data_IF_079085368632
#
_entry.id   IF_079085368632
#
_cell.length_a   1.000
_cell.length_b   1.000
_cell.length_c   1.000
_cell.angle_alpha   90.00
_cell.angle_beta   90.00
_cell.angle_gamma   90.00
#
_symmetry.space_group_name_H-M   'P 1'
#
loop_
_entity.id
_entity.type
_entity.pdbx_description
1 polymer ?
#
# COMPACT_ATOMS: atom_id res chain seq x y z
N UNK A 1 7.35 -54.63 4.80
CA UNK A 1 7.98 -53.16 4.01
C UNK A 1 9.61 -53.96 4.06
N UNK A 2 9.68 -53.79 2.74
CA UNK A 2 11.07 -54.61 2.12
C UNK A 2 12.33 -53.38 2.20
N UNK A 3 13.22 -53.52 2.62
CA UNK A 3 14.44 -52.34 3.13
C UNK A 3 14.52 -51.72 1.37
N UNK A 4 14.00 -51.76 0.33
CA UNK A 4 13.79 -51.77 -1.00
C UNK A 4 12.77 -50.41 -1.52
N UNK A 5 12.30 -50.68 -1.27
CA UNK A 5 10.34 -49.90 -1.00
C UNK A 5 10.67 -48.62 -0.03
N UNK A 6 11.74 -48.40 1.17
CA UNK A 6 11.63 -47.82 2.40
C UNK A 6 12.77 -46.79 1.36
N UNK A 7 14.11 -47.39 1.11
CA UNK A 7 15.22 -46.61 0.05
C UNK A 7 14.19 -45.98 -1.07
N UNK A 8 13.23 -46.10 -1.89
CA UNK A 8 12.60 -45.47 -2.68
C UNK A 8 12.06 -44.20 -2.43
N UNK A 9 11.43 -44.81 -1.26
CA UNK A 9 10.58 -43.93 -0.47
C UNK A 9 10.90 -42.54 -0.28
N UNK A 10 12.20 -42.52 0.23
CA UNK A 10 13.20 -42.02 0.87
C UNK A 10 13.97 -40.87 -0.51
N UNK A 11 14.71 -41.62 -1.51
CA UNK A 11 15.27 -41.28 -2.41
C UNK A 11 14.22 -40.37 -3.30
N UNK A 12 12.88 -40.73 -3.55
CA UNK A 12 11.61 -39.70 -3.99
C UNK A 12 11.05 -38.70 -2.97
N UNK A 13 11.00 -38.84 -1.73
CA UNK A 13 11.12 -37.62 -0.92
C UNK A 13 11.77 -36.92 -0.80
N UNK A 14 13.10 -37.04 -1.01
CA UNK A 14 14.03 -36.37 -0.65
C UNK A 14 14.23 -35.13 -1.78
N UNK A 15 13.89 -35.80 -2.86
CA UNK A 15 13.96 -34.87 -4.38
C UNK A 15 13.04 -33.93 -4.43
N UNK A 16 11.45 -34.40 -3.51
CA UNK A 16 9.94 -32.94 -3.63
C UNK A 16 10.55 -32.45 -2.20
N UNK A 17 11.26 -32.77 -1.74
CA UNK A 17 11.66 -31.85 -0.33
C UNK A 17 12.96 -30.60 -0.87
N UNK A 18 13.98 -31.35 -1.80
CA UNK A 18 14.89 -30.13 -2.34
C UNK A 18 14.12 -29.39 -3.29
N UNK A 19 13.13 -29.75 -4.01
CA UNK A 19 12.40 -28.82 -5.11
C UNK A 19 11.63 -27.97 -3.83
N UNK A 20 11.16 -28.13 -2.81
CA UNK A 20 10.36 -27.27 -2.15
C UNK A 20 11.22 -26.04 -1.80
N UNK A 21 12.23 -26.29 -0.98
CA UNK A 21 13.22 -25.73 -0.49
C UNK A 21 13.68 -24.53 -2.01
N UNK A 22 13.71 -25.14 -2.92
CA UNK A 22 14.62 -24.09 -4.01
C UNK A 22 13.12 -23.25 -4.69
N UNK A 23 12.09 -23.40 -4.44
CA UNK A 23 11.18 -22.89 -4.56
C UNK A 23 10.37 -21.89 -3.37
N UNK A 24 10.79 -22.67 -2.34
CA UNK A 24 10.54 -21.40 -0.94
C UNK A 24 11.80 -20.31 -1.16
N UNK A 25 12.70 -21.00 -1.34
CA UNK A 25 14.04 -19.54 -1.37
C UNK A 25 14.04 -18.38 -2.33
N UNK A 26 12.96 -18.61 -3.58
CA UNK A 26 12.60 -17.49 -4.08
C UNK A 26 11.52 -16.46 -3.82
N UNK A 27 10.28 -17.48 -2.98
CA UNK A 27 9.27 -16.30 -2.12
C UNK A 27 9.89 -15.37 -1.22
N UNK A 28 11.29 -16.13 -0.26
CA UNK A 28 11.93 -15.51 0.96
C UNK A 28 12.42 -13.88 -0.15
N UNK A 29 13.25 -14.43 -1.04
CA UNK A 29 13.58 -12.97 -1.52
C UNK A 29 12.55 -11.73 -1.69
N UNK A 30 11.45 -12.06 -2.47
CA UNK A 30 10.38 -11.10 -2.39
C UNK A 30 10.08 -10.49 -1.48
N UNK A 31 9.81 -11.08 -0.56
CA UNK A 31 9.19 -10.65 0.76
C UNK A 31 10.16 -10.08 1.43
N UNK A 32 11.44 -10.25 1.44
CA UNK A 32 12.11 -9.22 2.04
C UNK A 32 12.53 -7.80 1.19
N UNK A 33 12.15 -7.49 0.32
CA UNK A 33 12.48 -6.11 -0.76
C UNK A 33 11.34 -5.39 -0.31
N UNK A 34 9.69 -5.98 0.58
CA UNK A 34 8.73 -4.93 1.21
C UNK A 34 8.92 -4.86 2.52
N UNK A 35 9.92 -5.45 3.10
CA UNK A 35 9.77 -5.30 4.47
C UNK A 35 11.25 -4.28 5.33
N UNK A 36 12.09 -3.61 4.15
CA UNK A 36 13.15 -2.36 4.58
C UNK A 36 12.30 -1.33 4.25
N UNK A 37 11.84 -0.61 5.27
CA UNK A 37 11.29 0.90 5.56
C UNK A 37 9.62 0.87 6.27
N UNK A 38 9.44 0.54 6.84
CA UNK A 38 9.17 1.04 8.31
C UNK A 38 9.52 2.72 7.86
N UNK A 39 9.03 3.40 6.60
CA UNK A 39 9.51 4.42 6.88
C UNK A 39 9.80 5.55 8.20
N UNK A 40 10.84 5.83 9.10
CA UNK A 40 11.00 6.68 9.66
C UNK A 40 10.15 8.14 9.28
N UNK A 41 9.43 8.63 9.90
CA UNK A 41 8.55 9.38 9.26
C UNK A 41 9.83 10.55 8.33
N UNK A 42 9.00 9.81 6.79
CA UNK A 42 9.62 10.80 5.74
C UNK A 42 9.76 11.95 6.08
N UNK A 43 10.91 12.85 5.81
CA UNK A 43 10.55 14.56 5.58
C UNK A 43 9.04 15.06 5.26
N UNK A 44 8.61 15.71 6.20
CA UNK A 44 7.56 16.39 5.57
C UNK A 44 7.65 16.99 4.46
N UNK A 45 6.26 16.34 3.36
CA UNK A 45 6.53 17.12 2.09
C UNK A 45 6.88 18.83 2.15
N UNK A 46 7.09 19.45 1.15
CA UNK A 46 7.41 20.99 0.98
C UNK A 46 6.04 21.64 1.51
N UNK A 47 6.00 22.61 2.28
CA UNK A 47 4.67 23.16 2.43
C UNK A 47 3.88 22.51 3.89
N UNK A 48 4.19 21.13 4.12
CA UNK A 48 3.87 20.73 5.60
C UNK A 48 3.76 21.38 6.80
N UNK A 49 2.80 21.49 7.30
CA UNK A 49 2.46 22.16 8.76
C UNK A 49 2.57 20.97 9.44
N UNK A 50 3.12 21.22 10.93
CA UNK A 50 3.05 20.29 11.78
C UNK A 50 1.39 19.67 12.44
N UNK A 51 0.39 20.43 12.11
CA UNK A 51 -1.23 20.68 11.80
C UNK A 51 -1.21 19.63 10.73
N UNK A 52 -0.82 19.31 10.04
CA UNK A 52 -0.89 18.06 8.83
C UNK A 52 -0.30 16.72 8.87
N UNK A 53 0.19 16.67 10.21
CA UNK A 53 0.67 14.99 10.66
C UNK A 53 -1.05 14.80 11.18
N UNK A 54 -0.74 13.09 10.69
CA UNK A 54 -1.85 12.23 11.04
C UNK A 54 -2.15 11.88 12.00
N UNK A 55 -1.55 11.76 13.01
CA UNK A 55 -1.12 11.06 14.30
C UNK A 55 -1.71 11.92 15.46
N UNK A 56 -1.19 13.82 15.00
CA UNK A 56 -2.15 14.48 15.83
C UNK A 56 -3.22 14.74 15.38
N UNK A 57 -3.30 14.86 13.79
CA UNK A 57 -4.22 16.45 13.20
C UNK A 57 -5.08 15.48 11.67
N UNK A 58 -5.89 13.96 11.93
CA UNK A 58 -6.02 13.25 10.86
C UNK A 58 -7.10 14.15 9.61
N UNK A 59 -8.35 15.13 10.33
CA UNK A 59 -9.00 15.87 9.58
C UNK A 59 -7.96 16.95 8.80
N UNK A 60 -7.03 17.11 8.87
CA UNK A 60 -6.10 18.27 8.34
C UNK A 60 -4.92 17.72 7.35
N UNK A 61 -4.70 16.20 7.37
CA UNK A 61 -3.79 15.82 6.77
C UNK A 61 -4.90 14.63 6.20
N UNK A 62 -6.15 14.68 6.13
CA UNK A 62 -6.84 14.36 5.67
C UNK A 62 -7.25 15.02 3.98
N UNK A 63 -7.28 16.73 4.54
CA UNK A 63 -7.62 17.74 3.80
C UNK A 63 -6.81 17.96 3.08
N UNK A 64 -5.49 17.69 3.29
CA UNK A 64 -3.94 18.28 2.38
C UNK A 64 -3.95 16.46 1.69
N UNK A 65 -4.00 15.55 1.74
CA UNK A 65 -4.32 14.37 1.08
C UNK A 65 -5.18 14.68 -0.12
N UNK A 66 -6.71 14.85 0.23
CA UNK A 66 -7.46 15.19 -0.80
C UNK A 66 -7.25 16.90 -1.64
N UNK A 67 -6.09 17.22 -1.24
CA UNK A 67 -5.74 18.58 -2.18
C UNK A 67 -4.88 17.94 -3.52
N UNK A 68 -3.81 17.31 -2.79
CA UNK A 68 -2.93 16.55 -3.65
C UNK A 68 -3.62 15.60 -4.62
N UNK A 69 -4.53 14.79 -4.18
CA UNK A 69 -5.24 13.87 -5.10
C UNK A 69 -5.60 14.97 -6.71
N UNK A 70 -6.54 16.04 -5.59
CA UNK A 70 -7.48 16.82 -6.77
C UNK A 70 -6.29 17.41 -7.75
N UNK A 71 -4.91 18.09 -7.33
CA UNK A 71 -4.20 18.45 -8.12
C UNK A 71 -3.64 17.94 -8.98
N UNK A 72 -3.27 16.62 -9.07
CA UNK A 72 -2.86 15.56 -9.58
C UNK A 72 -3.92 14.86 -10.66
N UNK A 73 -4.93 14.94 -10.03
CA UNK A 73 -6.50 13.62 -10.51
C UNK A 73 -5.88 12.53 -10.46
N UNK A 74 -5.76 12.09 -8.66
CA UNK A 74 -5.62 10.77 -8.92
C UNK A 74 -3.97 10.67 -9.26
N UNK A 75 -2.92 10.48 -10.01
CA UNK A 75 -2.02 10.29 -10.76
C UNK A 75 -1.35 9.96 -9.62
N UNK A 76 -0.78 9.39 -8.69
CA UNK A 76 0.07 9.26 -7.53
C UNK A 76 1.56 9.02 -8.13
N UNK A 77 2.14 9.10 -9.56
CA UNK A 77 3.49 9.13 -9.65
C UNK A 77 4.09 10.22 -9.95
N UNK A 78 2.77 11.44 -10.15
CA UNK A 78 2.24 12.97 -10.22
C UNK A 78 3.52 13.80 -8.69
N UNK A 79 3.18 12.99 -7.69
CA UNK A 79 3.47 13.36 -6.77
C UNK A 79 5.15 13.44 -6.48
N UNK A 80 5.44 14.59 -5.86
CA UNK A 80 7.07 14.59 -5.47
C UNK A 80 7.20 13.53 -4.80
N UNK A 81 8.86 13.11 -4.76
CA UNK A 81 9.10 12.05 -3.91
C UNK A 81 9.07 11.73 -2.60
N UNK A 82 9.04 12.69 -1.60
CA UNK A 82 8.69 13.15 -0.64
C UNK A 82 6.96 13.35 -0.07
N UNK A 83 5.99 13.36 -1.26
CA UNK A 83 4.60 13.21 -0.71
C UNK A 83 4.28 11.96 -0.81
N UNK A 84 4.93 11.47 -1.89
CA UNK A 84 4.59 10.05 -2.30
C UNK A 84 4.88 9.21 -1.05
N UNK A 85 6.56 9.26 -0.65
CA UNK A 85 6.94 8.74 0.75
C UNK A 85 5.97 9.02 2.37
N UNK A 86 5.48 10.37 2.43
CA UNK A 86 4.72 10.63 3.21
C UNK A 86 3.07 9.82 3.20
N UNK A 87 2.88 9.84 2.12
CA UNK A 87 1.58 9.23 2.36
C UNK A 87 1.66 7.71 2.13
N UNK A 88 2.96 6.84 1.15
CA UNK A 88 3.04 5.63 2.04
C UNK A 88 3.18 4.92 3.44
N UNK A 89 3.88 6.15 3.79
CA UNK A 89 4.40 5.45 5.30
C UNK A 89 3.08 6.25 6.25
N UNK A 90 2.09 7.14 5.88
CA UNK A 90 0.67 7.25 6.63
C UNK A 90 -0.28 5.76 6.23
N UNK A 91 -0.35 5.15 5.40
CA UNK A 91 -0.67 4.10 4.93
C UNK A 91 -0.34 2.89 4.82
N UNK A 92 0.77 2.69 5.57
CA UNK A 92 1.87 1.03 5.80
C UNK A 92 2.43 0.62 3.94
N UNK A 93 2.40 1.35 3.39
CA UNK A 93 2.75 0.85 1.99
C UNK A 93 2.14 0.94 0.80
N UNK A 94 0.43 1.31 1.49
CA UNK A 94 -0.54 0.98 0.79
C UNK A 94 -1.10 2.46 -0.13
N UNK A 95 0.18 3.25 -0.31
CA UNK A 95 -0.24 5.09 -0.41
C UNK A 95 -1.08 5.14 -2.16
N UNK A 96 -0.79 4.38 -3.09
CA UNK A 96 -0.64 4.36 -4.36
C UNK A 96 -2.42 4.08 -4.46
N UNK A 97 -2.44 3.00 -3.87
CA UNK A 97 -3.65 2.62 -4.03
C UNK A 97 -4.78 3.48 -3.25
N UNK A 98 -4.79 3.45 -1.88
CA UNK A 98 -5.60 4.27 -1.36
C UNK A 98 -5.68 6.11 -2.21
N UNK A 99 -4.28 6.15 -2.40
CA UNK A 99 -4.79 7.60 -3.28
C UNK A 99 -5.80 7.43 -4.65
N UNK A 100 -5.33 6.43 -5.26
CA UNK A 100 -6.70 6.25 -6.83
C UNK A 100 -7.76 5.57 -6.21
N UNK A 101 -7.96 5.06 -5.37
CA UNK A 101 -9.38 4.45 -4.76
C UNK A 101 -9.96 5.96 -4.04
N UNK A 102 -9.34 6.99 -3.15
CA UNK A 102 -9.99 7.96 -3.14
C UNK A 102 -10.20 9.09 -3.65
N UNK A 103 -9.42 9.29 -5.14
CA UNK A 103 -9.78 10.44 -5.77
C UNK A 103 -11.01 9.70 -6.88
N UNK A 104 -11.52 8.23 -7.05
CA UNK A 104 -12.53 7.70 -7.95
C UNK A 104 -13.76 8.25 -6.64
N UNK A 105 -13.60 7.62 -5.46
CA UNK A 105 -14.23 8.71 -4.27
C UNK A 105 -14.92 9.67 -4.67
N UNK A 106 -13.72 10.98 -4.85
CA UNK A 106 -14.10 12.14 -5.08
C UNK A 106 -14.84 12.78 -6.00
N UNK A 107 -14.49 12.38 -7.07
CA UNK A 107 -14.99 12.01 -8.44
C UNK A 107 -16.44 11.57 -9.06
N UNK A 108 -16.36 10.33 -8.07
CA UNK A 108 -17.95 9.48 -8.25
C UNK A 108 -18.88 10.12 -7.39
N UNK A 109 -18.48 10.83 -6.47
CA UNK A 109 -19.57 11.72 -6.31
C UNK A 109 -20.77 12.48 -7.41
N UNK A 110 -21.85 12.21 -7.38
CA UNK A 110 -22.57 13.24 -8.40
C UNK A 110 -23.05 14.06 -7.19
N UNK A 111 -23.44 15.20 -7.41
CA UNK A 111 -23.95 16.21 -6.74
C UNK A 111 -25.22 15.69 -6.31
N UNK A 112 -25.23 14.95 -5.27
CA UNK A 112 -26.68 14.12 -4.34
C UNK A 112 -26.83 15.26 -3.31
N UNK A 113 -26.54 16.80 -3.57
CA UNK A 113 -27.10 17.81 -3.19
C UNK A 113 -27.69 19.10 -3.97
N UNK A 114 -28.25 18.14 -5.07
CA UNK A 114 -29.47 19.15 -5.92
C UNK A 114 -31.01 18.97 -6.22
N UNK A 115 -31.26 18.15 -5.59
CA UNK A 115 -32.65 17.25 -5.42
C UNK A 115 -32.97 16.76 -4.05
N UNK A 116 -33.49 17.81 -3.61
CA UNK A 116 -34.96 17.70 -2.14
C UNK A 116 -34.40 19.17 -1.27
N UNK A 117 -34.59 19.74 -1.43
CA UNK A 117 -35.26 21.27 -0.91
C UNK A 117 -36.37 21.73 -2.29
N UNK A 118 -37.51 20.65 -2.34
CA UNK A 118 -38.89 21.12 -2.80
C UNK A 118 -39.21 21.70 -1.54
N UNK A 119 -39.58 22.97 -0.98
CA UNK A 119 -40.02 23.61 0.06
C UNK A 119 -41.48 23.19 -0.23
N UNK A 120 -43.08 22.43 0.79
CA UNK A 120 -44.01 23.40 0.08
C UNK A 120 -44.10 24.49 0.00
#
# INVERSE_FOLDING_TARGET
MDNRELKMFLLGGGILFAIMILIGSQLTAQTNAENERIASPSKPPPGYTEEMDYGSHPDKAAAYVNTLILRTKGKFDRLSPEERNWINGASRGHGAEMFIFRYKKLTEQPLQKAKTVSVP
#
